data_IF_673480552297
#
_entry.id   IF_673480552297
#
_cell.length_a   1.000
_cell.length_b   1.000
_cell.length_c   1.000
_cell.angle_alpha   90.00
_cell.angle_beta   90.00
_cell.angle_gamma   90.00
#
_symmetry.space_group_name_H-M   'P 1'
#
loop_
_entity.id
_entity.type
_entity.pdbx_description
1 polymer ?
#
# COMPACT_ATOMS: atom_id res chain seq x y z
N UNK A 1 -18.05 12.36 15.99
CA UNK A 1 -17.42 12.39 14.30
C UNK A 1 -17.21 10.80 14.31
N UNK A 2 -17.77 10.46 13.22
CA UNK A 2 -17.67 9.17 12.99
C UNK A 2 -16.49 8.08 12.96
N UNK A 3 -16.72 7.41 13.30
CA UNK A 3 -15.20 6.39 13.57
C UNK A 3 -14.53 5.36 12.62
N UNK A 4 -15.71 5.62 10.93
CA UNK A 4 -15.31 4.81 10.66
C UNK A 4 -14.23 5.65 9.50
N UNK A 5 -14.27 6.94 9.73
CA UNK A 5 -13.11 7.95 8.69
C UNK A 5 -11.74 7.98 9.39
N UNK A 6 -11.68 7.35 10.79
CA UNK A 6 -10.50 6.99 11.14
C UNK A 6 -9.92 5.81 10.25
N UNK A 7 -10.35 4.76 9.73
CA UNK A 7 -10.37 3.75 9.72
C UNK A 7 -9.98 3.33 8.10
N UNK A 8 -10.34 4.56 7.13
CA UNK A 8 -10.21 4.73 5.99
C UNK A 8 -8.64 5.45 5.51
N UNK A 9 -8.02 6.36 6.17
CA UNK A 9 -6.74 6.84 6.60
C UNK A 9 -5.73 5.80 6.36
N UNK A 10 -6.07 5.14 7.64
CA UNK A 10 -4.86 3.86 8.02
C UNK A 10 -5.06 2.67 6.83
N UNK A 11 -5.96 2.91 5.78
CA UNK A 11 -6.30 1.84 4.93
C UNK A 11 -6.42 2.46 3.40
N UNK A 12 -5.07 3.38 3.54
CA UNK A 12 -4.84 4.07 1.61
C UNK A 12 -3.75 2.86 1.49
N UNK A 13 -3.62 1.81 2.39
CA UNK A 13 -2.44 0.61 2.13
C UNK A 13 -3.70 -1.05 2.00
N UNK A 14 -4.76 -0.43 1.13
CA UNK A 14 -5.48 -1.03 0.76
C UNK A 14 -5.12 -2.73 -0.20
N UNK A 15 -3.75 -2.70 -0.92
CA UNK A 15 -3.30 -3.59 -1.65
C UNK A 15 -2.91 -5.04 -0.70
N UNK A 16 -3.68 -4.62 0.77
CA UNK A 16 -3.85 -6.21 1.83
C UNK A 16 -4.17 -6.84 1.96
N UNK A 17 -5.37 -6.61 0.65
CA UNK A 17 -6.42 -8.03 0.70
C UNK A 17 -5.62 -9.17 -0.55
N UNK A 18 -4.71 -8.86 -1.16
CA UNK A 18 -4.61 -10.17 -1.76
C UNK A 18 -2.89 -10.17 -1.22
N UNK A 19 -2.48 -9.42 -0.04
CA UNK A 19 -1.23 -9.23 0.36
C UNK A 19 -1.39 -9.44 1.94
N UNK A 20 -1.77 -10.00 2.14
CA UNK A 20 -2.84 -10.46 3.51
C UNK A 20 -1.74 -11.12 3.85
N UNK A 21 -0.98 -12.25 3.10
CA UNK A 21 0.00 -13.12 3.66
C UNK A 21 1.05 -12.55 3.91
N UNK A 22 1.72 -11.61 3.59
CA UNK A 22 3.08 -10.96 3.36
C UNK A 22 3.28 -10.22 4.99
N UNK A 23 2.71 -10.43 5.75
CA UNK A 23 2.74 -9.48 7.09
C UNK A 23 3.25 -10.47 8.14
N UNK A 24 2.69 -11.93 7.78
CA UNK A 24 2.89 -13.68 8.85
C UNK A 24 4.26 -13.79 8.15
N UNK A 25 5.02 -13.37 7.06
CA UNK A 25 6.33 -13.81 6.93
C UNK A 25 7.49 -13.23 7.21
N UNK A 26 7.58 -12.19 7.81
CA UNK A 26 8.31 -11.29 8.70
C UNK A 26 8.60 -11.72 10.83
N UNK A 27 8.04 -12.63 11.30
CA UNK A 27 8.42 -13.22 11.86
C UNK A 27 9.95 -13.83 12.41
N UNK A 28 10.54 -13.06 12.13
CA UNK A 28 11.36 -12.70 13.67
C UNK A 28 12.85 -12.24 13.22
N UNK A 29 13.89 -11.51 14.01
CA UNK A 29 13.50 -10.39 14.85
C UNK A 29 14.12 -8.48 14.33
N UNK A 30 13.53 -8.10 14.66
CA UNK A 30 13.90 -6.38 14.37
C UNK A 30 13.68 -6.18 13.10
N UNK A 31 12.33 -5.06 13.16
CA UNK A 31 12.01 -3.78 12.66
C UNK A 31 11.93 -3.52 11.18
N UNK A 32 11.29 -2.64 11.22
CA UNK A 32 10.96 -1.54 9.64
C UNK A 32 12.02 -1.22 9.07
N UNK A 33 13.01 -2.09 9.21
CA UNK A 33 14.27 -1.08 8.25
C UNK A 33 14.71 -2.11 7.09
N UNK A 34 13.99 -3.28 6.77
CA UNK A 34 14.22 -4.27 5.35
C UNK A 34 14.01 -3.70 4.23
N UNK A 35 12.86 -2.88 4.40
CA UNK A 35 12.34 -2.27 2.61
C UNK A 35 13.43 -0.82 2.52
N UNK A 36 14.50 -0.71 3.61
CA UNK A 36 14.91 0.96 3.29
C UNK A 36 16.26 0.62 2.00
N UNK A 37 16.35 -0.59 2.12
CA UNK A 37 17.70 -0.95 1.41
C UNK A 37 17.34 -2.10 0.10
N UNK A 38 16.02 -1.91 -0.15
CA UNK A 38 15.30 -2.74 -1.45
C UNK A 38 16.04 -2.21 -2.50
N UNK A 39 16.95 -3.13 -3.55
CA UNK A 39 17.26 -2.97 -4.40
C UNK A 39 16.32 -2.47 -5.72
N UNK A 40 15.98 -2.21 -6.80
CA UNK A 40 15.41 -1.64 -7.85
C UNK A 40 15.07 -3.73 -8.19
N UNK A 41 16.31 -4.92 -7.96
CA UNK A 41 16.24 -6.04 -8.23
C UNK A 41 14.84 -6.43 -7.28
N UNK A 42 14.95 -6.14 -6.19
CA UNK A 42 14.46 -6.94 -4.71
C UNK A 42 13.00 -6.61 -4.99
N UNK A 43 12.87 -5.09 -5.44
CA UNK A 43 11.49 -4.31 -5.93
C UNK A 43 10.93 -5.40 -6.99
N UNK A 44 11.68 -5.74 -8.37
CA UNK A 44 11.46 -6.82 -9.46
C UNK A 44 10.83 -8.07 -9.08
N UNK A 45 11.85 -8.19 -8.02
CA UNK A 45 11.13 -9.66 -7.77
C UNK A 45 9.88 -9.29 -6.75
N UNK A 46 9.84 -8.95 -5.77
CA UNK A 46 8.79 -8.79 -5.23
C UNK A 46 7.34 -8.77 -6.46
N UNK A 47 7.26 -7.61 -7.12
CA UNK A 47 6.26 -7.70 -7.99
C UNK A 47 6.10 -8.42 -8.66
N UNK A 48 6.89 -9.73 -9.27
CA UNK A 48 7.14 -10.79 -9.58
C UNK A 48 6.18 -11.90 -9.30
N UNK A 49 6.59 -12.14 -7.69
CA UNK A 49 6.36 -12.96 -6.69
C UNK A 49 4.63 -12.25 -6.68
N UNK A 50 4.27 -11.53 -6.61
CA UNK A 50 3.30 -10.33 -6.34
C UNK A 50 1.90 -11.08 -7.28
N UNK A 51 2.60 -11.01 -8.48
CA UNK A 51 2.00 -11.32 -9.37
C UNK A 51 1.37 -12.74 -9.42
N UNK A 52 2.47 -13.35 -9.39
CA UNK A 52 2.46 -15.04 -9.41
C UNK A 52 1.13 -15.64 -8.44
N UNK A 53 1.20 -14.83 -7.18
CA UNK A 53 0.34 -14.73 -6.16
C UNK A 53 -1.13 -14.99 -6.59
N UNK A 54 -1.13 -13.88 -6.90
CA UNK A 54 -2.81 -13.13 -7.55
C UNK A 54 -2.75 -13.90 -8.29
N UNK A 55 -2.12 -14.50 -9.22
CA UNK A 55 -2.99 -15.32 -10.71
C UNK A 55 -2.57 -16.28 -10.24
N UNK A 56 -1.77 -17.70 -9.37
CA UNK A 56 -2.49 -18.84 -9.00
C UNK A 56 -3.84 -18.74 -8.17
N UNK A 57 -3.92 -17.79 -7.27
CA UNK A 57 -4.70 -17.42 -6.48
C UNK A 57 -6.25 -17.14 -6.94
N UNK A 58 -6.09 -16.47 -8.01
CA UNK A 58 -7.55 -15.65 -8.99
C UNK A 58 -7.42 -16.58 -10.30
N UNK A 59 -7.15 -17.60 -10.52
CA UNK A 59 -6.50 -17.80 -12.39
C UNK A 59 -6.41 -16.84 -13.14
N UNK A 60 -5.86 -16.11 -13.08
CA UNK A 60 -5.38 -14.65 -13.91
C UNK A 60 -4.75 -15.25 -14.92
N UNK A 61 -5.88 -14.59 -16.41
CA UNK A 61 -5.21 -14.58 -17.68
C UNK A 61 -3.87 -13.59 -18.05
N UNK A 62 -3.56 -13.36 -19.25
CA UNK A 62 -2.43 -12.73 -19.72
C UNK A 62 -2.80 -11.07 -19.38
N UNK A 63 -3.79 -10.88 -20.09
CA UNK A 63 -4.41 -9.50 -19.57
C UNK A 63 -4.59 -8.70 -18.48
N UNK A 64 -5.24 -9.80 -17.82
CA UNK A 64 -5.20 -9.59 -16.06
C UNK A 64 -4.02 -9.33 -15.26
N UNK A 65 -3.67 -10.30 -15.48
CA UNK A 65 -2.27 -10.29 -15.14
C UNK A 65 -1.28 -9.02 -15.31
N UNK A 66 -1.34 -8.11 -16.51
CA UNK A 66 -0.76 -7.15 -17.21
C UNK A 66 -1.32 -5.77 -16.14
N UNK A 67 -2.79 -5.79 -16.00
CA UNK A 67 -3.42 -4.84 -15.47
C UNK A 67 -2.98 -4.90 -13.80
N UNK A 68 -2.48 -6.00 -13.52
CA UNK A 68 -2.15 -6.26 -11.93
C UNK A 68 -0.70 -5.92 -11.90
N UNK A 69 -0.13 -5.77 -12.84
CA UNK A 69 1.47 -5.47 -12.76
C UNK A 69 0.99 -3.57 -12.75
N UNK A 70 0.06 -3.43 -13.74
CA UNK A 70 -0.09 -1.51 -13.86
C UNK A 70 -0.72 -1.38 -12.15
N UNK A 71 -1.07 -1.94 -11.64
CA UNK A 71 -1.83 -1.67 -10.43
C UNK A 71 -0.43 -1.50 -9.42
N UNK A 72 0.35 -2.99 -9.61
CA UNK A 72 1.09 -2.76 -8.19
C UNK A 72 2.19 -1.34 -8.29
N UNK A 73 2.83 -1.10 -9.70
CA UNK A 73 3.84 0.22 -10.28
C UNK A 73 3.10 1.13 -9.98
N UNK A 74 1.88 1.18 -9.73
CA UNK A 74 0.95 2.41 -9.33
C UNK A 74 1.03 2.81 -8.06
N UNK A 75 0.60 1.38 -7.31
CA UNK A 75 1.22 0.87 -6.20
C UNK A 75 2.48 1.47 -4.97
N UNK A 76 3.03 1.10 -5.92
CA UNK A 76 4.66 1.21 -5.76
C UNK A 76 5.05 2.66 -5.63
N UNK A 77 4.64 3.34 -6.89
CA UNK A 77 4.66 4.90 -7.22
C UNK A 77 4.23 6.17 -6.29
N UNK A 78 3.20 5.73 -6.06
CA UNK A 78 2.14 6.20 -4.88
C UNK A 78 2.90 6.60 -3.15
N UNK A 79 3.48 4.78 -3.30
CA UNK A 79 4.40 4.94 -2.05
C UNK A 79 5.71 5.64 -2.12
N UNK A 80 6.40 5.93 -3.06
CA UNK A 80 7.62 6.64 -3.08
C UNK A 80 7.40 7.77 -3.17
N UNK A 81 6.34 8.45 -3.45
CA UNK A 81 6.33 9.66 -3.33
C UNK A 81 5.64 10.25 -2.02
N UNK A 82 4.73 9.28 -1.40
CA UNK A 82 4.45 9.64 0.04
C UNK A 82 5.77 9.40 1.27
N UNK A 83 6.39 8.41 1.03
CA UNK A 83 7.81 8.77 1.75
C UNK A 83 8.53 9.64 1.85
N UNK A 84 8.81 10.14 0.34
CA UNK A 84 10.09 11.43 -0.28
C UNK A 84 10.86 10.83 0.23
N UNK A 85 12.47 11.35 0.22
CA UNK A 85 13.70 10.78 0.11
C UNK A 85 13.86 10.64 1.84
N UNK A 86 13.73 11.38 2.67
CA UNK A 86 13.94 10.88 3.61
C UNK A 86 13.37 9.89 4.76
N UNK A 87 14.28 9.69 5.40
CA UNK A 87 14.31 7.95 6.56
C UNK A 87 12.81 9.25 7.78
N UNK A 88 11.69 8.84 7.53
CA UNK A 88 10.67 8.40 8.61
C UNK A 88 11.45 9.04 9.94
N UNK A 89 12.32 8.11 10.67
CA UNK A 89 12.65 8.60 11.96
C UNK A 89 13.78 9.44 11.87
N UNK A 90 14.28 10.16 10.77
CA UNK A 90 14.76 10.93 10.89
C UNK A 90 13.59 12.69 11.10
N UNK A 91 12.78 12.46 10.08
CA UNK A 91 11.78 13.25 9.78
C UNK A 91 11.50 13.83 10.90
N UNK A 92 10.95 12.76 11.92
CA UNK A 92 10.22 12.52 13.34
C UNK A 92 11.29 13.71 14.02
N UNK A 93 12.48 12.57 14.63
CA UNK A 93 13.37 13.30 15.23
C UNK A 93 13.53 15.05 14.76
N UNK A 94 13.52 15.69 13.19
CA UNK A 94 13.19 16.91 13.17
C UNK A 94 12.40 17.49 13.51
N UNK A 95 11.41 17.06 14.42
CA UNK A 95 10.11 17.70 14.81
C UNK A 95 10.45 18.29 16.23
N UNK A 96 11.50 17.01 16.88
CA UNK A 96 11.66 17.15 18.07
C UNK A 96 13.16 17.72 18.16
N UNK A 97 13.26 19.22 18.20
CA UNK A 97 14.15 20.24 18.49
C UNK A 97 14.30 20.37 20.11
N UNK A 98 15.72 21.04 19.85
CA UNK A 98 16.47 21.23 21.28
C UNK A 98 15.72 21.75 22.34
N UNK A 99 14.52 21.29 22.67
CA UNK A 99 13.70 21.77 23.75
C UNK A 99 12.09 21.88 23.44
N UNK A 100 11.42 21.99 22.31
CA UNK A 100 10.40 21.90 22.23
C UNK A 100 9.62 21.07 20.95
N UNK A 101 8.68 20.86 20.27
CA UNK A 101 8.01 20.20 19.36
C UNK A 101 7.66 21.38 18.13
N UNK A 102 8.27 20.72 17.09
CA UNK A 102 7.94 22.36 15.78
C UNK A 102 6.72 21.78 14.97
N UNK A 103 5.66 22.44 15.86
CA UNK A 103 4.36 22.42 15.30
C UNK A 103 4.23 22.74 13.81
N UNK A 104 4.78 23.84 13.29
CA UNK A 104 4.70 24.10 11.65
C UNK A 104 5.43 23.42 11.03
N UNK A 105 6.56 22.74 11.10
CA UNK A 105 7.36 21.83 10.51
C UNK A 105 6.15 19.81 10.56
N UNK A 106 5.49 20.17 11.60
CA UNK A 106 4.70 18.55 11.21
C UNK A 106 3.78 19.25 10.55
N UNK A 107 3.03 20.26 10.51
CA UNK A 107 1.82 20.59 9.94
C UNK A 107 2.45 20.68 8.22
N UNK A 108 3.02 21.23 7.88
CA UNK A 108 4.14 21.48 6.46
C UNK A 108 4.40 19.87 5.86
N UNK A 109 4.82 18.98 7.11
CA UNK A 109 4.94 17.45 6.36
C UNK A 109 4.12 16.88 6.16
N UNK A 110 2.82 17.27 6.58
CA UNK A 110 1.21 16.33 6.61
C UNK A 110 0.61 17.11 5.69
N UNK A 111 0.54 18.74 5.57
CA UNK A 111 0.11 19.48 4.02
C UNK A 111 0.78 18.57 2.58
N UNK A 112 2.22 18.24 3.02
CA UNK A 112 3.29 18.11 1.69
C UNK A 112 2.49 16.66 1.46
N UNK A 113 2.34 15.66 2.35
CA UNK A 113 1.48 14.46 2.23
C UNK A 113 0.44 14.56 1.41
N UNK A 114 -0.49 15.48 2.17
CA UNK A 114 -1.63 15.70 1.64
C UNK A 114 -1.99 15.72 0.24
N UNK A 115 -0.93 16.83 -0.26
CA UNK A 115 -1.40 17.03 -1.60
C UNK A 115 -0.64 15.82 -2.59
N UNK A 116 0.53 14.63 -2.11
CA UNK A 116 1.17 13.66 -2.82
C UNK A 116 -0.31 12.62 -2.82
N UNK A 117 -1.15 12.69 -2.09
CA UNK A 117 -2.15 11.98 -2.19
C UNK A 117 -3.34 12.39 -2.96
N UNK A 118 -3.53 13.88 -2.50
CA UNK A 118 -4.40 13.99 -3.58
C UNK A 118 -3.98 13.94 -5.38
N UNK A 119 -2.85 14.12 -5.50
CA UNK A 119 -2.02 13.97 -6.94
C UNK A 119 -2.04 12.41 -7.18
N UNK A 120 -2.10 11.77 -6.51
CA UNK A 120 -1.81 10.05 -6.72
C UNK A 120 -3.24 9.15 -6.63
N UNK A 121 -4.44 9.92 -5.76
CA UNK A 121 -5.45 8.91 -5.65
C UNK A 121 -6.31 8.68 -6.93
N UNK A 122 -6.35 9.83 -8.14
CA UNK A 122 -6.95 9.23 -9.03
C UNK A 122 -6.63 8.41 -10.23
N UNK A 123 -4.89 8.49 -10.30
CA UNK A 123 -4.59 7.60 -10.82
C UNK A 123 -4.52 5.58 -9.90
N UNK A 124 -4.28 5.37 -9.09
CA UNK A 124 -4.41 4.45 -8.24
C UNK A 124 -6.33 3.69 -7.75
N UNK A 125 -7.06 4.91 -8.18
CA UNK A 125 -8.77 4.34 -8.35
C UNK A 125 -8.91 3.90 -9.84
N UNK A 126 -8.26 4.68 -10.76
CA UNK A 126 -8.36 4.39 -12.22
C UNK A 126 -7.39 2.55 -11.96
N UNK A 127 -6.45 2.61 -11.92
CA UNK A 127 -5.29 1.00 -12.12
C UNK A 127 -6.29 0.03 -11.27
N UNK A 128 -7.38 0.59 -9.80
CA UNK A 128 -7.83 -0.45 -8.91
C UNK A 128 -8.84 -1.11 -9.95
N UNK A 129 -9.44 -0.22 -10.72
CA UNK A 129 -11.36 -0.05 -11.34
C UNK A 129 -10.31 -0.70 -12.75
N UNK A 130 -10.02 -0.24 -13.50
CA UNK A 130 -9.16 -1.24 -15.04
C UNK A 130 -8.93 -2.86 -14.39
N UNK A 131 -7.75 -3.00 -12.95
CA UNK A 131 -7.72 -4.57 -12.63
C UNK A 131 -8.72 -5.35 -12.35
N UNK A 132 -9.85 -4.78 -11.63
CA UNK A 132 -11.15 -5.30 -11.09
C UNK A 132 -11.97 -5.36 -12.03
N UNK A 133 -12.09 -4.44 -13.12
CA UNK A 133 -13.33 -5.04 -14.47
C UNK A 133 -12.89 -5.71 -14.80
N UNK A 134 -11.24 -5.37 -15.34
CA UNK A 134 -10.66 -7.21 -16.59
C UNK A 134 -11.21 -8.51 -15.63
N UNK A 135 -11.50 -8.21 -14.55
CA UNK A 135 -11.30 -10.02 -13.90
C UNK A 135 -13.27 -10.58 -14.52
N UNK A 136 -13.16 -11.65 -14.30
CA UNK A 136 -14.51 -12.46 -14.72
C UNK A 136 -15.25 -12.49 -13.27
N UNK A 137 -16.90 -12.36 -13.26
CA UNK A 137 -17.54 -12.51 -12.26
C UNK A 137 -17.35 -13.02 -11.13
N UNK A 138 -16.57 -14.86 -11.29
CA UNK A 138 -15.99 -15.57 -10.38
C UNK A 138 -15.24 -15.45 -9.52
N UNK A 139 -13.90 -14.45 -10.42
CA UNK A 139 -12.27 -13.48 -9.72
C UNK A 139 -13.22 -12.37 -9.25
N UNK A 140 -13.90 -11.76 -9.76
CA UNK A 140 -14.46 -10.51 -8.74
C UNK A 140 -15.00 -10.87 -7.34
N UNK A 141 -15.61 -12.59 -7.64
CA UNK A 141 -16.35 -12.75 -6.29
C UNK A 141 -15.36 -13.06 -5.19
N UNK A 142 -14.09 -13.40 -5.71
CA UNK A 142 -13.07 -14.35 -4.85
C UNK A 142 -12.82 -12.78 -4.05
N UNK A 143 -12.40 -12.25 -5.32
CA UNK A 143 -11.75 -10.70 -4.12
C UNK A 143 -12.67 -10.10 -3.45
N UNK A 144 -13.95 -10.27 -4.01
CA UNK A 144 -14.96 -9.48 -2.16
C UNK A 144 -14.82 -10.43 -1.26
N UNK A 145 -14.82 -11.58 -1.36
CA UNK A 145 -14.93 -12.64 -0.24
C UNK A 145 -13.60 -12.70 0.14
N UNK A 146 -12.35 -11.99 -0.36
CA UNK A 146 -11.04 -12.15 0.08
C UNK A 146 -11.14 -11.11 1.19
N UNK A 147 -11.82 -9.35 0.51
CA UNK A 147 -12.13 -8.71 1.69
C UNK A 147 -12.93 -8.59 2.55
N UNK A 148 -13.88 -9.61 2.90
CA UNK A 148 -14.80 -10.19 3.85
C UNK A 148 -14.00 -10.73 4.90
N UNK A 149 -13.16 -11.71 4.46
CA UNK A 149 -13.23 -12.72 4.99
C UNK A 149 -11.64 -12.30 6.28
N UNK A 150 -11.74 -10.72 5.92
CA UNK A 150 -10.28 -10.23 7.31
C UNK A 150 -11.03 -9.71 8.36
N UNK A 151 -12.55 -10.30 8.71
CA UNK A 151 -13.19 -9.80 10.00
C UNK A 151 -12.91 -10.70 10.85
N UNK A 152 -11.78 -10.86 11.89
CA UNK A 152 -11.55 -11.54 12.66
C UNK A 152 -11.78 -11.01 13.92
N UNK A 153 -12.11 -12.41 15.33
CA UNK A 153 -12.81 -12.27 16.33
C UNK A 153 -12.84 -11.21 17.17
N UNK A 154 -12.36 -9.72 17.16
CA UNK A 154 -12.09 -9.09 18.11
C UNK A 154 -12.09 -7.75 17.60
N UNK A 155 -13.80 -7.98 16.49
CA UNK A 155 -14.33 -6.79 16.24
C UNK A 155 -15.88 -6.48 17.20
#
# INVERSE_FOLDING_TARGET
MRPWLKRTLIGVFGASALFGGFAAWSQHPHGFGRWESMSEADVARFKSRAIDHATRRLDLDAVQQARLGVLIDTLQQQRQALRGSADPRAQFQALMGDGTFDRWHAQDLINSKLASVREGSPKLVAAVGDFYDSLRPEQQRQVRDFLQQRHGPWS
#
